data_IF_552001978870
#
_entry.id   IF_552001978870
#
_cell.length_a   1.000
_cell.length_b   1.000
_cell.length_c   1.000
_cell.angle_alpha   90.00
_cell.angle_beta   90.00
_cell.angle_gamma   90.00
#
_symmetry.space_group_name_H-M   'P 1'
#
loop_
_entity.id
_entity.type
_entity.pdbx_description
1 polymer ?
#
# COMPACT_ATOMS: atom_id res chain seq x y z
N UNK A 1 -12.01 3.31 -4.23
CA UNK A 1 -11.01 4.13 -3.71
C UNK A 1 -11.92 5.36 -3.09
N UNK A 2 -11.18 5.38 -1.31
CA UNK A 2 -12.20 6.08 -1.09
C UNK A 2 -11.99 7.66 -1.06
N UNK A 3 -11.86 8.70 -1.86
CA UNK A 3 -12.04 9.75 -2.04
C UNK A 3 -13.08 10.57 -2.43
N UNK A 4 -14.08 10.85 -0.90
CA UNK A 4 -15.20 11.51 -0.72
C UNK A 4 -15.44 12.70 -1.84
N UNK A 5 -14.27 13.19 -2.22
CA UNK A 5 -14.11 14.56 -2.93
C UNK A 5 -13.43 14.13 -3.85
N UNK A 6 -14.22 15.37 -5.20
CA UNK A 6 -14.27 15.59 -6.63
C UNK A 6 -12.69 16.30 -6.64
N UNK A 7 -11.81 15.60 -6.98
CA UNK A 7 -10.84 16.35 -7.73
C UNK A 7 -10.89 17.77 -8.45
N UNK A 8 -10.40 18.64 -8.06
CA UNK A 8 -10.82 20.00 -8.40
C UNK A 8 -9.86 20.03 -9.61
N UNK A 9 -10.38 21.01 -10.71
CA UNK A 9 -9.50 20.71 -12.12
C UNK A 9 -8.69 21.82 -11.70
N UNK A 10 -8.54 22.86 -10.98
CA UNK A 10 -7.09 23.73 -10.47
C UNK A 10 -5.84 22.91 -10.50
N UNK A 11 -6.24 21.37 -9.93
CA UNK A 11 -5.27 20.53 -9.58
C UNK A 11 -4.39 19.71 -10.63
N UNK A 12 -5.42 19.72 -10.81
CA UNK A 12 -4.95 18.91 -12.52
C UNK A 12 -4.36 20.08 -13.75
N UNK A 13 -4.67 21.12 -13.59
CA UNK A 13 -4.27 22.35 -14.47
C UNK A 13 -2.70 22.22 -13.91
N UNK A 14 -2.65 22.76 -12.69
CA UNK A 14 -1.49 23.08 -12.08
C UNK A 14 -0.21 21.59 -12.19
N UNK A 15 -0.67 20.68 -12.12
CA UNK A 15 0.59 19.76 -12.43
C UNK A 15 0.25 19.35 -13.85
N UNK A 16 0.03 19.95 -14.84
CA UNK A 16 0.21 19.67 -16.31
C UNK A 16 0.66 20.90 -17.08
N UNK A 17 0.43 22.14 -16.05
CA UNK A 17 0.68 23.27 -17.14
C UNK A 17 2.01 23.68 -17.54
N UNK A 18 3.11 22.91 -17.43
CA UNK A 18 4.84 23.30 -17.51
C UNK A 18 4.65 22.00 -19.04
N UNK A 19 3.92 21.09 -18.74
CA UNK A 19 4.23 20.26 -20.05
C UNK A 19 3.35 20.91 -21.54
N UNK A 20 2.44 21.03 -21.50
CA UNK A 20 1.08 22.08 -21.73
C UNK A 20 1.61 22.94 -22.07
N UNK A 21 2.54 23.83 -21.38
CA UNK A 21 3.12 25.13 -22.27
C UNK A 21 4.49 24.64 -23.30
N UNK A 22 5.01 23.56 -22.73
CA UNK A 22 6.07 23.03 -22.99
C UNK A 22 6.18 22.60 -24.65
N UNK A 23 4.77 21.80 -24.96
CA UNK A 23 4.26 21.30 -26.36
C UNK A 23 3.73 22.45 -27.50
N UNK A 24 2.80 23.25 -26.40
CA UNK A 24 2.51 24.88 -27.18
C UNK A 24 3.78 25.32 -27.51
N UNK A 25 4.57 25.52 -27.14
CA UNK A 25 5.98 26.59 -27.42
C UNK A 25 6.60 25.46 -28.74
N UNK A 26 6.66 24.35 -28.38
CA UNK A 26 7.41 23.72 -29.66
C UNK A 26 6.77 23.21 -30.85
N UNK A 27 5.22 23.26 -30.77
CA UNK A 27 3.79 23.48 -31.67
C UNK A 27 4.16 24.31 -32.56
N UNK A 28 4.75 25.86 -32.07
CA UNK A 28 4.31 27.04 -32.43
C UNK A 28 5.60 27.18 -33.32
N UNK A 29 6.64 26.52 -32.73
CA UNK A 29 8.00 26.65 -33.23
C UNK A 29 8.07 26.15 -35.02
N UNK A 30 7.65 24.47 -34.60
CA UNK A 30 7.82 23.78 -35.79
C UNK A 30 6.96 24.21 -36.72
N UNK A 31 5.58 24.25 -36.50
CA UNK A 31 4.76 25.10 -37.46
C UNK A 31 5.05 26.33 -38.00
N UNK A 32 5.96 27.72 -37.16
CA UNK A 32 6.33 28.32 -37.69
C UNK A 32 7.46 28.29 -38.94
N UNK A 33 8.24 27.45 -38.60
CA UNK A 33 9.47 26.74 -38.98
C UNK A 33 9.01 26.33 -40.40
N UNK A 34 8.14 25.10 -40.33
CA UNK A 34 7.44 24.46 -41.75
C UNK A 34 7.08 25.90 -42.59
N UNK A 35 6.65 26.65 -42.18
CA UNK A 35 6.06 27.61 -43.22
C UNK A 35 7.31 28.42 -43.88
N UNK A 36 8.04 28.90 -43.11
CA UNK A 36 9.13 29.65 -43.34
C UNK A 36 10.26 28.89 -44.48
N UNK A 37 10.10 27.46 -44.37
CA UNK A 37 10.87 26.89 -45.57
C UNK A 37 9.94 25.90 -45.75
N UNK A 38 8.89 26.09 -46.43
CA UNK A 38 8.09 24.93 -47.17
C UNK A 38 8.74 25.04 -48.44
N UNK A 39 9.34 25.38 -48.65
CA UNK A 39 10.06 25.44 -50.59
C UNK A 39 11.23 24.28 -50.39
N UNK A 40 11.83 24.14 -48.91
CA UNK A 40 12.96 22.72 -48.52
C UNK A 40 12.16 21.77 -48.16
N UNK A 41 11.18 22.05 -47.44
CA UNK A 41 10.71 21.03 -46.40
C UNK A 41 9.60 19.83 -47.23
N UNK A 42 9.66 18.27 -47.72
CA UNK A 42 8.76 17.75 -47.96
C UNK A 42 7.73 17.47 -46.76
N UNK A 43 6.63 17.09 -47.25
CA UNK A 43 5.16 16.74 -46.70
C UNK A 43 5.55 15.66 -45.77
N UNK A 44 5.24 16.17 -44.54
CA UNK A 44 5.13 14.65 -43.48
C UNK A 44 3.84 13.95 -43.37
N UNK A 45 4.27 12.63 -43.38
CA UNK A 45 2.96 12.01 -43.59
C UNK A 45 2.23 11.65 -41.99
N UNK A 46 0.96 11.50 -41.91
CA UNK A 46 0.58 11.53 -40.58
C UNK A 46 0.63 10.72 -39.85
N UNK A 47 1.11 9.75 -40.70
CA UNK A 47 1.51 8.05 -39.95
C UNK A 47 2.52 7.54 -39.28
N UNK A 48 3.38 8.36 -38.80
CA UNK A 48 4.78 8.92 -38.05
C UNK A 48 4.08 9.04 -36.57
N UNK A 49 3.51 10.06 -36.24
CA UNK A 49 2.78 10.52 -35.07
C UNK A 49 1.72 9.69 -34.52
N UNK A 50 0.82 9.41 -35.80
CA UNK A 50 -0.12 8.24 -35.14
C UNK A 50 0.57 7.06 -34.50
N UNK A 51 1.62 6.56 -35.62
CA UNK A 51 1.77 5.47 -35.06
C UNK A 51 2.84 5.39 -33.84
N UNK A 52 2.96 6.13 -33.57
CA UNK A 52 4.01 6.44 -31.93
C UNK A 52 2.78 6.94 -30.88
N UNK A 53 1.85 7.55 -31.33
CA UNK A 53 0.91 7.45 -30.21
C UNK A 53 0.25 6.20 -30.20
N UNK A 54 -0.02 5.14 -30.85
CA UNK A 54 -0.56 4.07 -30.69
C UNK A 54 0.29 3.00 -29.82
N UNK A 55 1.52 3.02 -30.43
CA UNK A 55 2.48 2.47 -29.27
C UNK A 55 2.90 2.20 -28.30
N UNK A 56 2.41 4.02 -28.08
CA UNK A 56 2.91 4.54 -26.34
C UNK A 56 1.84 4.41 -25.39
N UNK A 57 0.35 4.34 -26.13
CA UNK A 57 -1.03 4.16 -25.23
C UNK A 57 -0.68 2.53 -25.00
N UNK A 58 -0.56 1.41 -26.08
CA UNK A 58 -0.64 0.38 -25.67
C UNK A 58 0.35 -0.30 -24.21
N UNK A 59 1.47 0.20 -24.55
CA UNK A 59 2.70 0.32 -23.84
C UNK A 59 2.37 0.40 -22.23
N UNK A 60 1.58 2.00 -21.99
CA UNK A 60 1.24 2.71 -20.84
C UNK A 60 0.27 1.69 -20.37
N UNK A 61 -0.84 1.43 -21.47
CA UNK A 61 -1.53 0.76 -20.40
C UNK A 61 -1.47 -0.89 -19.82
N UNK A 62 -0.55 -1.54 -20.41
CA UNK A 62 0.20 -2.39 -19.96
C UNK A 62 0.97 -1.80 -18.53
N UNK A 63 1.79 -1.17 -18.59
CA UNK A 63 2.77 -0.57 -17.11
C UNK A 63 1.62 -0.15 -16.34
N UNK A 64 0.17 0.39 -16.58
CA UNK A 64 -0.51 0.83 -15.70
C UNK A 64 -1.36 -0.62 -14.97
N UNK A 65 -1.90 -1.60 -16.02
CA UNK A 65 -2.05 -2.77 -15.33
C UNK A 65 -1.06 -3.50 -13.85
N UNK A 66 0.10 -3.39 -14.79
CA UNK A 66 1.01 -4.00 -13.58
C UNK A 66 1.32 -3.24 -12.40
N UNK A 67 1.16 -2.09 -12.61
CA UNK A 67 0.93 -1.01 -11.24
C UNK A 67 0.29 -0.97 -9.97
N UNK A 68 -1.27 -1.08 -10.58
CA UNK A 68 -2.10 -1.55 -10.60
C UNK A 68 -2.05 -3.44 -9.54
N UNK A 69 -2.14 -3.71 -10.42
CA UNK A 69 -2.00 -5.55 -9.24
C UNK A 69 -0.82 -5.18 -8.49
N UNK A 70 0.58 -5.22 -8.67
CA UNK A 70 1.02 -4.53 -7.14
C UNK A 70 0.48 -3.85 -6.19
N UNK A 71 0.02 -3.15 -6.40
CA UNK A 71 -0.83 -1.78 -5.78
C UNK A 71 -2.00 -2.52 -4.49
N UNK A 72 -2.71 -3.45 -5.74
CA UNK A 72 -3.60 -4.55 -4.86
C UNK A 72 -3.37 -5.71 -4.28
N UNK A 73 -2.01 -6.23 -4.65
CA UNK A 73 -1.10 -7.42 -4.00
C UNK A 73 -0.69 -6.96 -2.55
N UNK A 74 -0.46 -5.40 -2.62
CA UNK A 74 0.10 -5.38 -1.08
C UNK A 74 -1.04 -5.02 -0.03
N UNK A 75 -2.37 -4.23 -0.74
CA UNK A 75 -3.30 -4.16 -0.03
C UNK A 75 -4.06 -5.76 0.80
N UNK A 76 -4.07 -6.41 -0.56
CA UNK A 76 -4.45 -8.00 0.08
C UNK A 76 -3.62 -9.04 0.87
N UNK A 77 -2.40 -8.40 1.10
CA UNK A 77 -1.16 -9.14 2.21
C UNK A 77 -1.44 -8.65 3.54
N UNK A 78 -1.94 -6.86 3.36
CA UNK A 78 -2.37 -6.78 4.65
C UNK A 78 -3.68 -7.01 5.60
N UNK A 79 -4.44 -7.14 5.05
CA UNK A 79 -6.12 -8.06 5.03
C UNK A 79 -5.69 -9.36 5.60
N UNK A 80 -4.73 -9.66 4.87
CA UNK A 80 -4.26 -11.44 5.33
C UNK A 80 -3.59 -12.05 6.72
N UNK A 81 -2.92 -10.49 6.81
CA UNK A 81 -2.03 -10.27 8.23
C UNK A 81 -2.98 -10.19 9.18
N UNK A 82 -4.22 -9.23 8.92
CA UNK A 82 -5.21 -8.68 10.11
C UNK A 82 -5.83 -10.19 10.28
N UNK A 83 -6.29 -10.81 8.91
CA UNK A 83 -7.73 -12.13 9.21
C UNK A 83 -6.27 -13.16 9.89
N UNK A 84 -5.33 -13.20 9.71
CA UNK A 84 -4.29 -14.27 10.63
C UNK A 84 -4.41 -14.26 11.74
N UNK A 85 -3.69 -13.03 12.35
CA UNK A 85 -3.94 -12.28 14.00
C UNK A 85 -5.07 -12.30 14.23
N UNK A 86 -6.37 -12.28 13.44
CA UNK A 86 -7.81 -12.50 14.54
C UNK A 86 -7.92 -14.09 14.46
N UNK A 87 -7.94 -14.75 13.44
CA UNK A 87 -7.93 -16.24 13.71
C UNK A 87 -6.85 -17.17 14.90
N UNK A 88 -5.60 -16.59 15.19
CA UNK A 88 -4.85 -16.79 16.28
C UNK A 88 -5.44 -16.04 17.58
N UNK A 89 -6.52 -15.03 17.43
CA UNK A 89 -6.59 -14.47 18.63
C UNK A 89 -8.41 -15.13 19.26
N UNK A 90 -9.10 -15.81 18.47
CA UNK A 90 -10.24 -16.48 18.35
C UNK A 90 -10.16 -17.60 19.41
N UNK A 91 -8.99 -18.16 19.59
CA UNK A 91 -8.27 -19.56 20.27
C UNK A 91 -7.68 -19.66 21.44
N UNK A 92 -7.68 -18.60 22.30
CA UNK A 92 -6.59 -17.77 23.09
C UNK A 92 -5.94 -19.52 24.20
N UNK A 93 -6.30 -20.61 24.25
CA UNK A 93 -6.05 -21.41 24.70
C UNK A 93 -5.55 -22.67 24.39
N UNK A 94 -4.79 -22.41 23.21
CA UNK A 94 -4.21 -23.21 22.53
C UNK A 94 -3.05 -23.72 22.88
N UNK A 95 -2.60 -23.25 23.77
CA UNK A 95 -0.88 -22.91 24.56
C UNK A 95 -0.07 -22.70 23.91
N UNK A 96 -0.40 -21.97 23.28
CA UNK A 96 0.69 -20.80 21.85
C UNK A 96 1.30 -19.53 22.37
N UNK A 97 3.07 -19.44 22.11
CA UNK A 97 3.38 -18.43 23.06
C UNK A 97 2.73 -16.79 22.89
N UNK A 98 1.55 -16.88 22.04
CA UNK A 98 1.23 -15.57 21.96
C UNK A 98 -0.50 -15.20 22.97
N UNK A 99 -0.72 -16.65 23.14
CA UNK A 99 -2.01 -17.34 24.19
C UNK A 99 -2.04 -16.85 25.77
N UNK A 100 -3.15 -17.42 26.56
CA UNK A 100 -2.97 -16.77 27.57
C UNK A 100 -2.60 -17.26 28.48
N UNK A 101 -2.05 -17.47 29.48
CA UNK A 101 -1.16 -18.19 30.22
C UNK A 101 -2.01 -18.60 31.19
N UNK A 102 -2.64 -19.84 31.32
CA UNK A 102 -3.46 -19.73 31.84
C UNK A 102 -2.56 -20.47 33.62
N UNK A 103 -1.73 -21.26 33.26
CA UNK A 103 -1.21 -21.82 34.65
C UNK A 103 -0.44 -20.52 35.43
N UNK A 104 -0.25 -19.52 35.22
CA UNK A 104 0.42 -18.17 35.23
C UNK A 104 -0.80 -17.51 36.36
N UNK A 105 -2.05 -17.62 35.32
CA UNK A 105 -3.13 -16.75 36.05
C UNK A 105 -3.54 -17.71 37.22
N UNK A 106 -3.76 -19.37 37.25
CA UNK A 106 -3.98 -20.28 38.39
C UNK A 106 -2.87 -20.01 39.32
N UNK A 107 -1.72 -19.75 39.26
CA UNK A 107 -0.69 -19.72 40.21
C UNK A 107 -0.62 -18.30 41.15
N UNK A 108 -1.42 -17.25 40.27
CA UNK A 108 -1.48 -15.81 40.77
C UNK A 108 -3.04 -15.92 41.55
N UNK A 109 -3.88 -16.41 41.49
CA UNK A 109 -5.32 -16.72 41.89
C UNK A 109 -4.74 -18.12 43.56
N UNK A 110 -4.11 -18.91 43.27
CA UNK A 110 -3.31 -19.51 44.50
C UNK A 110 -2.87 -18.44 45.15
N UNK A 111 -1.81 -17.75 44.94
CA UNK A 111 -0.97 -16.85 46.33
C UNK A 111 -2.12 -15.55 47.06
N UNK A 112 -2.81 -15.42 45.74
CA UNK A 112 -3.79 -14.31 46.33
C UNK A 112 -4.50 -14.82 47.41
N UNK A 113 -5.27 -16.28 47.07
CA UNK A 113 -5.83 -16.75 48.19
C UNK A 113 -5.11 -17.39 49.90
N UNK A 114 -4.14 -18.04 49.26
CA UNK A 114 -3.21 -18.40 50.02
C UNK A 114 -2.85 -16.89 51.28
N UNK A 115 -2.43 -15.92 50.77
CA UNK A 115 -2.18 -14.37 51.17
C UNK A 115 -3.28 -13.90 52.11
N UNK A 116 -4.87 -14.16 51.55
CA UNK A 116 -6.57 -13.73 51.83
C UNK A 116 -6.68 -14.81 53.20
N UNK A 117 -5.78 -15.91 53.46
CA UNK A 117 -5.93 -16.65 54.60
C UNK A 117 -4.85 -16.91 55.82
N UNK A 118 -3.80 -15.90 55.44
CA UNK A 118 -2.97 -15.67 56.49
C UNK A 118 -1.90 -16.42 56.22
N UNK A 119 -1.77 -17.46 55.71
CA UNK A 119 -0.46 -18.11 55.30
C UNK A 119 0.52 -17.56 55.03
N UNK A 120 1.94 -17.69 55.75
CA UNK A 120 3.13 -17.27 55.41
C UNK A 120 4.38 -17.87 54.11
N UNK A 121 3.15 -19.44 54.15
CA UNK A 121 4.15 -20.29 52.97
C UNK A 121 3.24 -19.62 51.88
N UNK A 122 3.50 -19.06 51.15
CA UNK A 122 3.18 -18.73 49.69
C UNK A 122 3.95 -19.52 48.85
N UNK A 123 3.24 -20.15 47.62
CA UNK A 123 4.04 -20.49 46.30
C UNK A 123 4.91 -19.71 45.78
N UNK A 124 6.04 -19.52 45.14
CA UNK A 124 6.40 -18.97 43.80
C UNK A 124 6.00 -18.37 43.11
N UNK A 125 5.87 -17.65 42.43
CA UNK A 125 5.23 -16.76 40.89
C UNK A 125 5.89 -18.18 39.83
N UNK A 126 5.15 -17.69 38.32
CA UNK A 126 5.27 -19.12 37.37
C UNK A 126 6.67 -18.08 36.96
N UNK A 127 7.50 -18.79 36.66
CA UNK A 127 8.69 -18.27 35.74
C UNK A 127 8.84 -18.35 34.62
N UNK A 128 9.14 -17.81 33.12
CA UNK A 128 9.61 -17.94 31.91
C UNK A 128 10.01 -19.52 31.88
N UNK A 129 9.71 -20.32 31.28
CA UNK A 129 10.41 -21.78 30.65
C UNK A 129 11.22 -21.23 29.67
N UNK A 130 10.87 -20.22 28.79
CA UNK A 130 11.97 -19.38 27.92
C UNK A 130 11.86 -17.90 27.80
N UNK A 131 11.45 -17.24 26.79
CA UNK A 131 10.98 -15.49 26.43
C UNK A 131 9.59 -15.66 26.53
N UNK A 132 8.94 -16.61 27.01
CA UNK A 132 7.43 -16.34 27.31
C UNK A 132 6.57 -17.00 28.23
N UNK A 133 5.58 -16.85 29.14
CA UNK A 133 5.51 -18.13 30.20
C UNK A 133 3.68 -18.54 29.04
N UNK A 134 3.47 -19.97 29.59
CA UNK A 134 2.52 -20.67 28.67
C UNK A 134 1.31 -20.69 30.26
#
# INVERSE_FOLDING_TARGET
>A
MILDKRIPLKYIFNLIKHNLLFVLLISLITNYLARAFSSLLPDMPLSIPAFLGTAISVLLSFKMSQSYDRWWEARKASFYLIEKSAYHLQDPFRNRPSDVSVSAIARTIEINIRQLQGEQEVPETAKPTEFYIL
#
